data_IF_661742860710
#
_entry.id   IF_661742860710
#
_cell.length_a   1.000
_cell.length_b   1.000
_cell.length_c   1.000
_cell.angle_alpha   90.00
_cell.angle_beta   90.00
_cell.angle_gamma   90.00
#
_symmetry.space_group_name_H-M   'P 1'
#
loop_
_entity.id
_entity.type
_entity.pdbx_description
1 polymer ?
#
# COMPACT_ATOMS: atom_id res chain seq x y z
N UNK A 1 -12.17 -30.24 -57.33
CA UNK A 1 -10.85 -29.36 -56.69
C UNK A 1 -10.55 -27.94 -56.53
N UNK A 2 -11.43 -26.93 -55.45
CA UNK A 2 -10.94 -25.85 -55.50
C UNK A 2 -9.84 -25.68 -55.15
N UNK A 3 -9.27 -24.90 -55.80
CA UNK A 3 -7.62 -24.55 -55.88
C UNK A 3 -8.04 -23.57 -54.86
N UNK A 4 -7.38 -24.44 -53.12
CA UNK A 4 -7.08 -23.36 -52.09
C UNK A 4 -6.44 -21.62 -52.77
N UNK A 5 -7.83 -20.79 -53.15
CA UNK A 5 -6.94 -19.53 -53.49
C UNK A 5 -5.74 -19.08 -52.85
N UNK A 6 -4.87 -19.11 -53.27
CA UNK A 6 -3.73 -18.72 -52.52
C UNK A 6 -3.30 -17.46 -51.68
N UNK A 7 -3.77 -17.22 -50.52
CA UNK A 7 -3.95 -16.84 -49.34
C UNK A 7 -2.75 -15.51 -49.58
N UNK A 8 -2.24 -14.14 -49.75
CA UNK A 8 -1.30 -13.48 -50.20
C UNK A 8 -1.09 -13.45 -48.89
N UNK A 9 0.05 -13.11 -48.60
CA UNK A 9 0.84 -12.57 -47.14
C UNK A 9 0.30 -11.54 -46.62
N UNK A 10 -0.51 -10.24 -47.53
CA UNK A 10 -1.23 -9.02 -47.35
C UNK A 10 -2.71 -9.36 -47.02
N UNK A 11 -3.20 -10.41 -47.47
CA UNK A 11 -4.20 -10.44 -47.29
C UNK A 11 -4.56 -11.40 -45.66
N UNK A 12 -3.53 -12.34 -45.57
CA UNK A 12 -3.22 -12.70 -44.20
C UNK A 12 -2.52 -11.90 -42.89
N UNK A 13 -2.28 -11.13 -43.32
CA UNK A 13 -1.75 -9.63 -42.64
C UNK A 13 -2.84 -9.04 -41.93
N UNK A 14 -3.34 -8.85 -42.83
CA UNK A 14 -4.95 -8.07 -42.85
C UNK A 14 -5.93 -8.87 -41.81
N UNK A 15 -6.25 -10.18 -42.45
CA UNK A 15 -7.12 -11.09 -41.47
C UNK A 15 -6.31 -11.64 -39.83
N UNK A 16 -5.47 -11.51 -39.70
CA UNK A 16 -4.49 -11.44 -38.32
C UNK A 16 -4.92 -10.06 -37.32
N UNK A 17 -4.84 -8.54 -38.02
CA UNK A 17 -4.82 -7.71 -37.93
C UNK A 17 -6.60 -7.52 -37.33
N UNK A 18 -7.36 -7.82 -38.91
CA UNK A 18 -8.54 -8.14 -38.41
C UNK A 18 -9.39 -8.68 -37.05
N UNK A 19 -8.81 -9.81 -37.02
CA UNK A 19 -9.09 -10.75 -35.67
C UNK A 19 -8.73 -10.43 -34.41
N UNK A 20 -8.24 -9.44 -34.15
CA UNK A 20 -7.20 -8.72 -33.06
C UNK A 20 -8.06 -7.49 -32.76
N UNK A 21 -8.50 -6.39 -33.78
CA UNK A 21 -9.59 -5.58 -33.38
C UNK A 21 -10.99 -5.88 -33.49
N UNK A 22 -11.64 -6.69 -33.62
CA UNK A 22 -12.76 -7.39 -33.56
C UNK A 22 -12.96 -8.97 -32.74
N UNK A 23 -12.05 -9.07 -31.50
CA UNK A 23 -11.98 -10.00 -31.19
C UNK A 23 -13.05 -9.83 -29.78
N UNK A 24 -13.65 -8.40 -29.24
CA UNK A 24 -14.84 -8.32 -28.60
C UNK A 24 -15.85 -8.42 -29.29
N UNK A 25 -15.99 -8.53 -29.88
CA UNK A 25 -17.82 -8.97 -30.66
C UNK A 25 -18.05 -10.31 -30.32
N UNK A 26 -19.51 -10.51 -29.14
CA UNK A 26 -19.70 -11.93 -29.15
C UNK A 26 -20.64 -12.44 -30.31
N UNK A 27 -21.49 -11.87 -31.40
CA UNK A 27 -21.86 -12.75 -32.29
C UNK A 27 -21.22 -13.25 -33.47
N UNK A 28 -21.02 -14.26 -33.49
CA UNK A 28 -20.04 -15.11 -34.61
C UNK A 28 -20.41 -14.06 -35.91
N UNK A 29 -21.44 -14.01 -36.35
CA UNK A 29 -22.48 -13.35 -37.94
C UNK A 29 -21.19 -12.30 -37.91
N UNK A 30 -21.87 -11.18 -36.81
CA UNK A 30 -21.30 -10.18 -37.06
C UNK A 30 -19.64 -9.79 -37.12
N UNK A 31 -19.08 -10.61 -36.50
CA UNK A 31 -17.91 -10.35 -35.84
C UNK A 31 -17.04 -11.13 -37.70
N UNK A 32 -17.47 -12.35 -38.27
CA UNK A 32 -17.31 -12.80 -39.81
C UNK A 32 -17.33 -11.49 -40.49
N UNK A 33 -18.54 -10.55 -40.49
CA UNK A 33 -18.89 -9.73 -41.14
C UNK A 33 -18.29 -8.37 -41.20
N UNK A 34 -17.96 -7.88 -39.66
CA UNK A 34 -16.88 -6.79 -39.68
C UNK A 34 -15.56 -7.45 -39.91
N UNK A 35 -15.30 -8.55 -39.86
CA UNK A 35 -13.41 -8.90 -40.11
C UNK A 35 -13.58 -9.32 -42.15
N UNK A 36 -14.64 -9.71 -42.94
CA UNK A 36 -14.58 -9.50 -43.64
C UNK A 36 -14.23 -7.81 -44.45
N UNK A 37 -15.08 -7.13 -43.92
CA UNK A 37 -15.70 -5.98 -44.45
C UNK A 37 -13.90 -5.36 -43.88
N UNK A 38 -12.93 -5.42 -43.08
CA UNK A 38 -11.92 -5.00 -42.82
C UNK A 38 -10.56 -5.87 -43.72
N UNK A 39 -10.87 -6.77 -44.18
CA UNK A 39 -9.96 -7.16 -45.09
C UNK A 39 -10.12 -7.13 -46.71
N UNK A 40 -11.55 -6.62 -46.64
CA UNK A 40 -11.67 -6.47 -47.95
C UNK A 40 -11.80 -6.81 -49.32
N UNK A 41 -11.20 -8.07 -49.36
CA UNK A 41 -10.91 -8.33 -50.69
C UNK A 41 -11.52 -10.20 -50.68
N UNK A 42 -11.88 -10.45 -49.33
CA UNK A 42 -12.29 -11.69 -49.16
C UNK A 42 -13.47 -12.06 -48.89
N UNK A 43 -14.56 -12.63 -48.59
CA UNK A 43 -15.91 -12.61 -48.28
C UNK A 43 -15.55 -13.54 -46.67
N UNK A 44 -17.03 -13.23 -45.77
CA UNK A 44 -16.84 -13.54 -44.29
C UNK A 44 -16.97 -15.22 -43.94
N UNK A 45 -17.25 -15.93 -44.59
CA UNK A 45 -17.15 -17.44 -45.46
C UNK A 45 -15.76 -17.66 -45.23
N UNK A 46 -14.91 -17.33 -46.13
CA UNK A 46 -13.65 -17.42 -46.65
C UNK A 46 -13.03 -17.13 -45.86
N UNK A 47 -12.60 -16.07 -44.51
CA UNK A 47 -11.94 -15.74 -43.42
C UNK A 47 -12.31 -16.47 -42.61
N UNK A 48 -13.55 -16.83 -42.08
CA UNK A 48 -13.98 -18.23 -41.16
C UNK A 48 -13.37 -19.34 -41.61
N UNK A 49 -13.35 -20.05 -42.99
CA UNK A 49 -12.53 -21.42 -43.23
C UNK A 49 -11.30 -21.04 -42.97
N UNK A 50 -10.56 -20.24 -43.28
CA UNK A 50 -8.73 -19.25 -43.08
C UNK A 50 -8.54 -20.03 -41.71
N UNK A 51 -9.30 -18.58 -40.99
CA UNK A 51 -9.37 -19.33 -39.64
C UNK A 51 -9.40 -20.31 -38.97
N UNK A 52 -10.32 -20.85 -39.31
CA UNK A 52 -10.21 -22.58 -38.78
C UNK A 52 -9.09 -23.57 -38.85
N UNK A 53 -8.64 -23.36 -40.28
CA UNK A 53 -7.17 -23.91 -40.62
C UNK A 53 -5.71 -23.50 -40.10
N UNK A 54 -6.42 -22.23 -39.58
CA UNK A 54 -4.54 -22.27 -38.86
C UNK A 54 -4.60 -22.28 -37.59
N UNK A 55 -5.99 -22.54 -37.34
CA UNK A 55 -6.20 -23.03 -35.44
C UNK A 55 -6.23 -24.63 -35.61
N UNK A 56 -6.57 -25.36 -37.15
CA UNK A 56 -6.29 -26.67 -36.64
C UNK A 56 -5.08 -26.72 -36.75
N UNK A 57 -3.72 -26.25 -37.41
CA UNK A 57 -2.19 -26.30 -37.68
C UNK A 57 -1.49 -26.03 -36.39
N UNK A 58 -2.08 -25.06 -35.76
CA UNK A 58 -1.58 -24.19 -34.43
C UNK A 58 -2.08 -25.42 -33.21
N UNK A 59 -3.22 -26.18 -32.95
CA UNK A 59 -3.52 -27.15 -32.28
C UNK A 59 -2.54 -28.54 -32.69
N UNK A 60 -2.29 -29.09 -33.75
CA UNK A 60 -1.26 -29.71 -33.89
C UNK A 60 0.15 -29.70 -34.02
N UNK A 61 0.32 -28.23 -33.97
CA UNK A 61 2.21 -28.28 -33.64
C UNK A 61 1.68 -28.22 -32.01
N UNK A 62 0.77 -27.67 -31.27
CA UNK A 62 0.99 -28.15 -29.85
C UNK A 62 1.15 -29.32 -29.32
N UNK A 63 0.08 -30.09 -30.21
CA UNK A 63 0.05 -31.66 -30.00
C UNK A 63 1.14 -32.71 -30.51
N UNK A 64 1.56 -31.80 -31.28
CA UNK A 64 3.36 -32.39 -31.47
C UNK A 64 5.27 -32.01 -30.96
N UNK A 65 4.39 -30.62 -29.95
CA UNK A 65 5.26 -30.79 -29.21
C UNK A 65 5.19 -30.96 -27.84
N UNK A 66 3.97 -31.68 -27.70
CA UNK A 66 3.85 -32.45 -26.33
C UNK A 66 4.01 -33.92 -26.80
N UNK A 67 3.49 -34.43 -27.56
CA UNK A 67 4.12 -36.00 -28.24
C UNK A 67 5.29 -36.10 -28.74
N UNK A 68 6.12 -35.18 -29.01
CA UNK A 68 7.90 -35.14 -30.11
C UNK A 68 9.08 -34.67 -29.09
N UNK A 69 8.46 -34.26 -28.16
CA UNK A 69 9.54 -34.24 -26.82
C UNK A 69 10.08 -35.10 -26.52
N UNK A 70 9.82 -36.41 -26.71
CA UNK A 70 10.35 -37.59 -25.88
C UNK A 70 10.84 -38.83 -26.67
N UNK A 71 11.94 -38.72 -28.31
CA UNK A 71 12.20 -40.31 -28.55
C UNK A 71 13.37 -39.95 -29.25
N UNK A 72 13.70 -38.66 -30.06
CA UNK A 72 15.32 -39.41 -30.55
C UNK A 72 16.29 -38.52 -30.54
N UNK A 73 16.90 -39.02 -28.91
CA UNK A 73 18.22 -38.05 -28.40
C UNK A 73 18.48 -39.26 -27.42
N UNK A 74 18.02 -40.38 -27.39
CA UNK A 74 18.22 -41.62 -26.21
C UNK A 74 20.09 -42.25 -26.33
N UNK A 75 21.02 -41.22 -26.44
CA UNK A 75 22.07 -41.55 -26.01
C UNK A 75 23.49 -40.50 -25.64
N UNK A 76 23.64 -39.41 -26.63
CA UNK A 76 24.07 -38.18 -25.67
C UNK A 76 23.27 -36.92 -25.05
N UNK A 77 21.43 -37.47 -25.37
CA UNK A 77 20.93 -36.10 -24.21
C UNK A 77 20.69 -36.55 -22.99
N UNK A 78 21.02 -37.81 -22.31
CA UNK A 78 20.88 -38.31 -20.89
C UNK A 78 22.26 -37.52 -20.33
N UNK A 79 23.04 -37.33 -20.69
CA UNK A 79 24.27 -36.40 -19.78
C UNK A 79 23.86 -35.07 -19.91
N UNK A 80 23.10 -34.98 -20.87
CA UNK A 80 22.59 -33.48 -20.90
C UNK A 80 21.59 -33.02 -20.31
N UNK A 81 20.83 -34.02 -20.05
CA UNK A 81 19.52 -33.82 -19.17
C UNK A 81 19.93 -33.99 -17.94
N UNK A 82 20.38 -35.29 -17.46
CA UNK A 82 21.26 -34.74 -15.58
C UNK A 82 21.89 -33.74 -15.22
N UNK A 83 22.89 -33.05 -16.63
CA UNK A 83 23.58 -31.71 -16.09
C UNK A 83 22.53 -30.49 -15.86
N UNK A 84 21.64 -30.58 -16.68
CA UNK A 84 20.23 -29.55 -16.49
C UNK A 84 19.72 -29.82 -15.39
N UNK A 85 19.23 -30.98 -14.94
CA UNK A 85 18.85 -31.60 -13.66
C UNK A 85 19.06 -31.01 -12.57
N UNK A 86 20.73 -31.17 -12.64
CA UNK A 86 21.53 -30.64 -11.42
C UNK A 86 21.42 -29.44 -11.28
N UNK A 87 21.73 -28.91 -12.36
CA UNK A 87 22.04 -27.01 -12.20
C UNK A 87 20.50 -26.28 -12.10
N UNK A 88 18.86 -27.30 -12.03
CA UNK A 88 18.05 -26.46 -11.68
C UNK A 88 17.54 -26.91 -10.22
N UNK A 89 18.14 -28.06 -9.91
CA UNK A 89 18.52 -28.15 -8.63
C UNK A 89 19.11 -27.22 -7.77
N UNK A 90 20.76 -27.25 -7.54
CA UNK A 90 21.24 -26.38 -7.68
C UNK A 90 20.65 -24.33 -7.56
N UNK A 91 19.90 -23.92 -8.24
CA UNK A 91 19.30 -22.79 -8.60
C UNK A 91 18.66 -22.93 -7.36
N UNK A 92 17.42 -24.21 -7.66
CA UNK A 92 16.11 -24.16 -6.75
C UNK A 92 16.56 -24.31 -4.97
N UNK A 93 17.75 -25.26 -4.70
CA UNK A 93 18.23 -24.49 -3.59
C UNK A 93 18.71 -23.42 -3.33
N UNK A 94 19.29 -22.33 -3.98
CA UNK A 94 20.16 -20.95 -3.77
C UNK A 94 18.79 -20.31 -4.10
N UNK A 95 17.76 -20.49 -4.13
CA UNK A 95 16.35 -20.03 -4.40
C UNK A 95 15.90 -19.54 -2.45
N UNK A 96 15.36 -21.41 -2.47
CA UNK A 96 15.33 -21.17 -0.87
C UNK A 96 16.09 -20.92 -0.32
N UNK A 97 17.32 -20.74 -0.14
CA UNK A 97 18.60 -20.37 0.64
C UNK A 97 18.21 -18.82 0.59
N UNK A 98 18.15 -18.22 -0.38
CA UNK A 98 18.11 -16.74 -0.49
C UNK A 98 16.52 -16.02 0.01
N UNK A 99 15.21 -16.98 -0.13
CA UNK A 99 13.75 -16.66 0.44
C UNK A 99 14.06 -16.81 1.95
N UNK A 100 14.72 -18.15 2.46
CA UNK A 100 15.25 -17.98 4.25
C UNK A 100 16.11 -16.75 4.22
N UNK A 101 16.67 -16.33 4.03
CA UNK A 101 17.71 -15.60 4.53
C UNK A 101 16.77 -13.99 4.61
N UNK A 102 15.98 -13.77 3.09
CA UNK A 102 14.86 -12.54 3.13
C UNK A 102 13.73 -12.72 4.22
N UNK A 103 13.50 -13.77 4.68
CA UNK A 103 12.20 -14.09 5.47
C UNK A 103 12.77 -13.40 6.75
N UNK A 104 14.17 -14.06 7.25
CA UNK A 104 15.03 -13.47 8.31
C UNK A 104 15.24 -12.45 8.88
N UNK A 105 15.58 -11.45 7.41
CA UNK A 105 15.55 -9.99 7.75
C UNK A 105 14.44 -9.27 7.82
N UNK A 106 13.63 -9.36 7.44
CA UNK A 106 12.17 -9.17 7.45
C UNK A 106 11.40 -9.42 8.48
N UNK A 107 11.85 -10.80 9.36
CA UNK A 107 11.46 -11.07 10.74
C UNK A 107 12.18 -9.73 11.96
N UNK A 108 13.51 -9.23 11.56
CA UNK A 108 14.25 -8.89 12.47
C UNK A 108 13.61 -7.26 12.29
N UNK A 109 13.21 -6.96 11.23
CA UNK A 109 12.71 -5.37 10.71
C UNK A 109 11.60 -5.10 11.36
N UNK A 110 10.83 -6.45 11.31
CA UNK A 110 9.58 -6.03 11.70
C UNK A 110 9.63 -6.25 13.29
N UNK A 111 10.44 -6.63 13.82
CA UNK A 111 10.72 -6.65 15.64
C UNK A 111 11.27 -5.71 15.88
N UNK A 112 12.07 -5.31 15.26
CA UNK A 112 12.60 -3.75 15.18
C UNK A 112 11.48 -2.77 15.49
N UNK A 113 10.47 -2.32 14.34
CA UNK A 113 9.02 -1.61 14.12
C UNK A 113 8.60 -2.00 15.78
N UNK A 114 8.31 -3.10 15.94
CA UNK A 114 7.56 -3.17 17.29
C UNK A 114 8.10 -2.73 18.29
N UNK A 115 9.06 -2.75 18.43
CA UNK A 115 10.11 -2.36 19.83
C UNK A 115 9.72 -0.81 19.90
N UNK A 116 10.36 0.41 18.09
CA UNK A 116 9.72 1.38 18.12
C UNK A 116 8.72 1.71 18.73
N UNK A 117 8.03 1.18 18.15
CA UNK A 117 6.01 1.33 18.31
C UNK A 117 6.34 1.66 20.02
N UNK A 118 6.40 -0.17 20.75
CA UNK A 118 6.50 0.01 22.21
C UNK A 118 7.09 1.36 22.89
N UNK A 119 7.99 1.69 22.36
CA UNK A 119 9.08 2.98 23.31
C UNK A 119 7.93 4.03 22.66
N UNK A 120 7.64 4.19 21.82
CA UNK A 120 6.89 5.68 21.50
C UNK A 120 5.44 5.21 22.17
N UNK A 121 4.90 4.34 22.81
CA UNK A 121 3.13 4.60 23.15
C UNK A 121 3.70 4.38 24.62
N UNK A 122 5.13 3.96 25.17
CA UNK A 122 5.40 4.29 26.52
C UNK A 122 5.93 6.07 27.28
N UNK A 123 6.20 6.71 25.69
CA UNK A 123 6.77 7.89 25.88
C UNK A 123 5.60 9.20 26.47
N UNK A 124 4.38 8.44 25.47
CA UNK A 124 3.02 9.15 25.10
C UNK A 124 2.26 8.60 26.49
N UNK A 125 2.38 7.31 27.00
CA UNK A 125 1.85 7.53 28.72
C UNK A 125 2.61 8.06 29.85
N UNK A 126 3.96 8.15 29.83
CA UNK A 126 4.92 8.85 30.61
C UNK A 126 4.07 10.61 30.44
N UNK A 127 3.61 11.03 28.80
CA UNK A 127 3.27 12.44 29.00
C UNK A 127 1.84 12.27 29.92
N UNK A 128 1.07 11.51 29.48
CA UNK A 128 -0.80 11.98 30.04
C UNK A 128 -0.46 11.48 31.49
N UNK A 129 0.74 10.61 31.75
CA UNK A 129 0.82 10.79 33.56
C UNK A 129 1.18 12.40 34.21
N UNK A 130 2.50 12.53 33.43
CA UNK A 130 3.15 13.84 33.75
C UNK A 130 1.68 14.97 33.50
N UNK A 131 1.00 15.10 32.22
CA UNK A 131 -0.07 15.91 32.42
C UNK A 131 -1.42 15.71 33.38
N UNK A 132 -1.70 14.52 34.20
CA UNK A 132 -2.50 14.73 35.42
C UNK A 132 -2.08 14.93 36.43
N UNK A 133 -0.38 14.78 36.88
CA UNK A 133 -0.26 15.18 38.13
C UNK A 133 0.02 16.67 37.63
N UNK A 134 0.60 17.46 36.84
CA UNK A 134 0.06 18.69 36.59
C UNK A 134 -1.36 19.10 36.81
N UNK A 135 -2.08 18.65 35.76
CA UNK A 135 -3.99 19.39 36.50
C UNK A 135 -4.20 19.19 37.75
N UNK A 136 -3.59 17.62 38.62
CA UNK A 136 -3.80 17.74 39.53
C UNK A 136 -2.93 19.19 41.01
N UNK A 137 -2.07 19.40 39.98
CA UNK A 137 -1.36 20.36 41.62
C UNK A 137 -2.04 21.79 41.02
N UNK A 138 -2.41 22.03 39.75
CA UNK A 138 -3.08 23.24 39.21
C UNK A 138 -4.91 23.34 40.40
N UNK A 139 -5.11 22.28 40.01
CA UNK A 139 -6.50 22.01 40.93
C UNK A 139 -6.37 22.49 42.45
N UNK A 140 -5.01 21.72 43.03
CA UNK A 140 -4.67 22.09 44.56
C UNK A 140 -4.39 23.55 44.85
N UNK A 141 -3.34 24.13 44.02
CA UNK A 141 -3.35 25.61 43.67
C UNK A 141 -4.64 26.62 43.42
N UNK A 142 -5.62 26.37 42.50
CA UNK A 142 -6.38 27.39 42.46
C UNK A 142 -7.54 26.89 43.63
N UNK A 143 -8.26 25.70 44.62
CA UNK A 143 -8.80 25.81 45.88
C UNK A 143 -7.77 26.22 46.86
N UNK A 144 -6.78 26.28 46.68
CA UNK A 144 -5.75 26.81 48.05
C UNK A 144 -6.16 28.65 48.06
N UNK A 145 -6.11 29.02 46.43
CA UNK A 145 -6.72 30.52 46.28
C UNK A 145 -7.93 30.72 46.60
N UNK A 146 -8.78 29.77 46.01
CA UNK A 146 -10.29 30.20 46.08
C UNK A 146 -10.65 30.27 47.93
N UNK A 147 -9.96 29.07 48.48
CA UNK A 147 -10.18 29.50 50.12
C UNK A 147 -9.22 30.87 50.49
N UNK A 148 -8.44 31.55 50.52
CA UNK A 148 -7.72 32.53 50.69
C UNK A 148 -8.52 33.34 50.66
N UNK A 149 -8.96 33.57 49.21
CA UNK A 149 -9.92 34.94 49.17
C UNK A 149 -11.41 34.71 49.57
N UNK A 150 -11.83 33.39 49.70
CA UNK A 150 -13.27 33.22 50.98
C UNK A 150 -12.85 33.97 51.93
N UNK A 151 -11.50 33.10 52.76
CA UNK A 151 -10.82 33.47 53.95
C UNK A 151 -11.04 35.37 54.27
N UNK A 152 -10.31 35.89 53.12
CA UNK A 152 -10.40 37.15 53.04
C UNK A 152 -11.83 38.09 52.84
N UNK A 153 -12.63 37.89 52.29
CA UNK A 153 -13.85 38.00 51.87
C UNK A 153 -14.77 38.17 53.73
N UNK A 154 -14.68 37.21 54.38
CA UNK A 154 -15.13 37.14 56.09
C UNK A 154 -14.68 37.95 56.48
N UNK A 155 -12.91 38.11 56.48
CA UNK A 155 -12.41 39.00 57.65
C UNK A 155 -12.64 40.38 57.35
N UNK A 156 -12.58 40.61 55.67
CA UNK A 156 -13.55 41.93 55.62
C UNK A 156 -15.34 42.30 56.31
N UNK A 157 -15.80 40.72 55.63
CA UNK A 157 -17.08 41.25 56.18
C UNK A 157 -17.12 41.10 58.45
N UNK A 158 -16.42 40.37 59.05
CA UNK A 158 -16.20 40.72 60.11
C UNK A 158 -15.85 42.66 60.19
N UNK A 159 -15.14 43.01 59.66
CA UNK A 159 -14.61 44.74 59.87
C UNK A 159 -15.84 45.32 59.84
N UNK A 160 -16.51 45.19 59.03
CA UNK A 160 -17.72 45.36 58.26
C UNK A 160 -19.16 45.89 59.46
N UNK A 161 -18.98 44.98 59.76
CA UNK A 161 -20.15 44.63 60.79
C UNK A 161 -20.76 45.35 62.18
N UNK A 162 -19.82 46.51 62.72
CA UNK A 162 -20.04 47.31 63.62
C UNK A 162 -19.92 48.82 64.00
N UNK A 163 -20.58 49.33 62.66
CA UNK A 163 -20.37 50.59 62.96
C UNK A 163 -22.08 51.23 62.23
N UNK A 164 -23.05 50.53 62.18
CA UNK A 164 -24.01 51.01 61.64
C UNK A 164 -25.53 50.65 62.44
N UNK A 165 -25.27 51.32 63.56
CA UNK A 165 -26.62 51.42 64.94
C UNK A 165 -26.88 52.25 65.25
N UNK A 166 -26.05 53.81 65.35
CA UNK A 166 -26.37 55.14 65.68
C UNK A 166 -26.34 56.17 64.52
N UNK A 167 -27.23 57.21 64.26
CA UNK A 167 -27.08 58.18 63.24
C UNK A 167 -28.02 57.61 62.45
N UNK A 168 -29.30 58.41 62.57
CA UNK A 168 -29.77 59.47 62.60
C UNK A 168 -29.87 60.55 61.52
N UNK A 169 -30.89 60.21 60.61
CA UNK A 169 -30.78 61.67 59.65
C UNK A 169 -30.38 63.29 59.91
N UNK A 170 -29.87 63.67 59.32
CA UNK A 170 -30.96 64.67 58.63
C UNK A 170 -30.22 65.16 56.77
N UNK A 171 -31.10 65.57 56.26
CA UNK A 171 -30.65 66.33 55.07
C UNK A 171 -29.54 67.51 55.04
N UNK A 172 -28.74 68.03 54.12
CA UNK A 172 -28.57 69.11 53.86
C UNK A 172 -27.25 69.13 52.72
N UNK A 173 -27.27 70.44 51.66
CA UNK A 173 -26.90 70.98 50.59
C UNK A 173 -24.98 71.17 50.87
N UNK A 174 -24.78 70.97 49.43
CA UNK A 174 -23.96 72.00 49.21
C UNK A 174 -22.30 71.70 49.52
N UNK A 175 -21.40 71.77 48.69
CA UNK A 175 -20.09 72.87 48.35
C UNK A 175 -18.65 72.02 48.85
N UNK A 176 -17.97 71.53 47.51
CA UNK A 176 -16.72 71.69 47.18
C UNK A 176 -15.70 71.84 47.80
N UNK A 177 -14.40 71.09 47.15
CA UNK A 177 -12.96 71.76 47.40
C UNK A 177 -12.31 70.75 47.97
N UNK A 178 -11.17 69.51 46.86
CA UNK A 178 -10.35 69.95 46.70
C UNK A 178 -9.06 69.17 47.98
N UNK A 179 -8.71 67.81 47.66
CA UNK A 179 -7.70 67.80 48.27
C UNK A 179 -6.75 66.06 47.89
N UNK A 180 -5.37 66.06 47.45
CA UNK A 180 -4.81 64.85 46.96
C UNK A 180 -4.29 63.67 47.37
N UNK A 181 -5.51 62.61 47.22
CA UNK A 181 -4.28 61.42 47.59
C UNK A 181 -4.63 60.25 46.36
N UNK A 182 -4.15 59.75 45.94
CA UNK A 182 -3.69 58.85 45.00
C UNK A 182 -4.35 57.87 45.43
N UNK A 183 -5.64 57.61 44.66
CA UNK A 183 -6.90 56.51 45.18
C UNK A 183 -6.29 55.71 43.98
N UNK A 184 -5.61 54.69 44.23
CA UNK A 184 -6.07 53.08 43.16
C UNK A 184 -7.00 52.58 43.00
N UNK A 185 -7.71 53.85 41.61
CA UNK A 185 -9.34 53.35 41.98
C UNK A 185 -8.76 51.86 41.49
N UNK A 186 -8.83 51.26 41.90
CA UNK A 186 -9.29 49.73 41.86
C UNK A 186 -10.57 49.58 40.75
N UNK A 187 -9.65 49.47 39.35
CA UNK A 187 -10.96 49.33 38.30
C UNK A 187 -11.80 48.34 38.22
N UNK A 188 -13.02 47.68 38.95
CA UNK A 188 -13.94 47.23 39.49
C UNK A 188 -14.04 46.43 37.56
N UNK A 189 -13.44 46.19 36.62
CA UNK A 189 -14.11 45.34 36.14
C UNK A 189 -15.24 44.90 35.65
N UNK A 190 -16.01 45.37 35.23
CA UNK A 190 -17.86 44.45 35.31
C UNK A 190 -17.79 43.53 34.94
N UNK A 191 -18.59 42.48 35.88
CA UNK A 191 -18.71 41.22 35.43
C UNK A 191 -19.15 40.45 34.09
N UNK A 192 -19.34 41.68 33.33
CA UNK A 192 -19.47 41.41 31.90
C UNK A 192 -18.00 41.67 30.85
N UNK A 193 -17.66 42.65 31.39
CA UNK A 193 -15.78 42.67 31.32
C UNK A 193 -15.05 41.47 31.26
N UNK A 194 -14.93 40.99 32.54
CA UNK A 194 -14.55 39.93 33.10
C UNK A 194 -14.81 38.84 31.90
N UNK A 195 -16.25 38.25 31.99
CA UNK A 195 -16.49 37.02 30.97
C UNK A 195 -15.75 37.59 29.41
N UNK A 196 -15.97 38.52 29.49
CA UNK A 196 -15.31 38.85 27.79
C UNK A 196 -14.08 38.59 27.55
N UNK A 197 -12.93 38.91 28.91
CA UNK A 197 -11.60 38.88 28.86
C UNK A 197 -11.17 37.07 28.86
N UNK A 198 -12.23 36.38 29.68
CA UNK A 198 -11.90 34.93 29.79
C UNK A 198 -11.92 34.39 27.99
N UNK A 199 -13.16 34.59 27.77
CA UNK A 199 -13.38 34.04 26.43
C UNK A 199 -12.34 34.53 25.48
N UNK A 200 -11.81 36.03 25.23
CA UNK A 200 -11.03 36.04 24.62
C UNK A 200 -9.53 34.88 25.07
N UNK A 201 -9.06 34.77 26.50
CA UNK A 201 -8.41 33.94 26.81
C UNK A 201 -8.30 32.89 25.72
N UNK A 202 -9.46 32.11 26.41
CA UNK A 202 -9.41 30.88 25.78
C UNK A 202 -9.73 30.82 24.04
N UNK A 203 -10.06 31.82 23.35
CA UNK A 203 -10.21 32.01 22.12
C UNK A 203 -8.41 31.86 21.58
N UNK A 204 -7.87 32.74 22.54
CA UNK A 204 -6.42 32.70 22.15
C UNK A 204 -5.53 31.38 22.34
N UNK A 205 -5.45 30.83 23.53
CA UNK A 205 -5.27 29.52 24.36
C UNK A 205 -5.72 28.32 22.98
N UNK A 206 -6.97 28.24 22.02
CA UNK A 206 -7.55 27.75 21.10
C UNK A 206 -6.42 28.22 19.91
N UNK A 207 -6.28 28.78 19.37
CA UNK A 207 -5.51 29.51 18.20
C UNK A 207 -4.31 28.97 18.58
N UNK A 208 -3.49 29.11 19.91
CA UNK A 208 -2.38 27.93 19.90
C UNK A 208 -1.91 26.87 20.26
N UNK A 209 -2.96 25.88 20.87
CA UNK A 209 -3.17 24.84 20.55
C UNK A 209 -3.39 24.47 18.96
N UNK A 210 -4.33 25.07 17.92
CA UNK A 210 -4.40 24.97 16.90
C UNK A 210 -2.71 24.88 16.47
N UNK A 211 -1.64 25.89 16.44
CA UNK A 211 -0.48 26.60 15.90
C UNK A 211 0.74 25.61 16.16
N UNK A 212 0.18 24.36 17.86
CA UNK A 212 1.36 23.61 18.17
C UNK A 212 0.75 22.38 17.52
N UNK A 213 -0.31 22.03 17.11
CA UNK A 213 -0.86 20.26 16.41
C UNK A 213 -0.48 21.13 14.96
N UNK A 214 -0.34 22.29 14.12
CA UNK A 214 0.11 22.35 12.91
C UNK A 214 2.00 22.18 12.97
N UNK A 215 2.56 22.70 13.60
CA UNK A 215 3.79 22.48 13.81
C UNK A 215 4.23 21.33 14.38
N UNK A 216 3.47 20.36 15.20
CA UNK A 216 4.24 18.53 15.00
C UNK A 216 3.92 17.98 13.91
N UNK A 217 2.58 18.14 12.92
CA UNK A 217 2.26 17.69 11.94
C UNK A 217 3.30 18.01 11.18
N UNK A 218 4.13 19.49 10.91
CA UNK A 218 5.05 19.69 10.07
C UNK A 218 6.30 18.89 10.57
N UNK A 219 5.91 18.67 11.72
CA UNK A 219 7.71 18.43 12.27
C UNK A 219 7.57 16.45 11.83
N UNK A 220 6.06 16.02 12.45
CA UNK A 220 6.12 14.63 11.41
C UNK A 220 6.44 14.70 9.89
N UNK A 221 5.69 15.16 9.21
CA UNK A 221 6.17 15.50 7.63
C UNK A 221 7.64 15.35 7.10
N UNK A 222 8.28 16.21 8.06
CA UNK A 222 9.52 16.89 7.84
C UNK A 222 10.15 15.07 8.05
N UNK A 223 9.90 14.52 9.14
CA UNK A 223 10.60 13.63 9.80
C UNK A 223 10.62 12.51 8.54
N UNK A 224 9.25 12.00 8.08
CA UNK A 224 8.79 11.50 7.00
C UNK A 224 9.72 11.52 5.77
N UNK A 225 9.86 12.82 5.15
CA UNK A 225 10.24 13.47 4.30
C UNK A 225 11.68 13.01 4.70
N UNK A 226 12.62 12.93 5.35
CA UNK A 226 13.64 12.70 5.41
C UNK A 226 14.12 11.26 5.08
N UNK A 227 13.17 10.44 5.88
CA UNK A 227 13.18 9.27 6.14
C UNK A 227 13.19 8.60 4.80
N UNK A 228 12.28 8.92 4.06
CA UNK A 228 11.66 8.34 2.37
C UNK A 228 13.27 9.31 1.71
N UNK A 229 14.41 10.23 1.80
CA UNK A 229 15.13 10.61 1.42
C UNK A 229 16.36 9.63 1.83
N UNK A 230 16.56 8.92 2.69
CA UNK A 230 17.29 8.24 2.73
C UNK A 230 17.10 6.92 2.65
N UNK A 231 15.85 6.31 2.32
CA UNK A 231 15.51 4.89 1.61
C UNK A 231 16.09 5.48 0.59
N UNK A 232 15.92 6.49 0.10
CA UNK A 232 16.13 6.66 -2.07
C UNK A 232 17.34 6.56 -2.14
N UNK A 233 18.52 7.44 -1.09
CA UNK A 233 19.90 7.34 -1.15
C UNK A 233 20.24 5.61 -0.89
N UNK A 234 19.69 5.03 -0.38
CA UNK A 234 20.40 4.03 0.10
C UNK A 234 19.69 3.14 -1.17
N UNK A 235 18.44 3.03 -1.68
CA UNK A 235 18.38 1.96 -2.74
C UNK A 235 19.03 2.60 -4.05
N UNK A 236 19.04 4.10 -4.15
CA UNK A 236 20.68 4.19 -5.78
C UNK A 236 22.11 3.50 -4.99
N UNK A 237 21.97 3.10 -3.72
CA UNK A 237 23.32 2.99 -3.70
C UNK A 237 23.48 1.65 -3.48
N UNK A 238 22.27 0.69 -3.33
CA UNK A 238 22.17 -0.77 -3.72
C UNK A 238 22.40 -0.86 -5.11
N UNK A 239 21.81 0.07 -5.84
CA UNK A 239 21.55 -0.29 -7.41
C UNK A 239 22.99 -0.09 -8.20
N UNK A 240 24.03 0.56 -7.59
CA UNK A 240 25.24 0.93 -7.84
C UNK A 240 26.31 0.11 -7.21
N UNK A 241 25.84 -0.87 -6.44
CA UNK A 241 26.45 -1.73 -5.92
C UNK A 241 26.14 -2.90 -6.80
N UNK A 242 24.66 -3.42 -7.21
CA UNK A 242 24.46 -4.48 -8.24
C UNK A 242 25.12 -4.16 -9.65
N UNK A 243 25.34 -3.06 -10.20
CA UNK A 243 25.70 -2.49 -11.30
C UNK A 243 27.25 -2.97 -11.29
N UNK A 244 27.89 -2.88 -10.19
CA UNK A 244 29.40 -2.50 -10.03
C UNK A 244 29.59 -4.18 -10.10
N UNK A 245 28.83 -4.96 -9.30
CA UNK A 245 28.92 -6.86 -9.38
C UNK A 245 28.80 -7.36 -10.58
N UNK A 246 27.97 -6.67 -12.02
CA UNK A 246 27.57 -7.44 -12.99
C UNK A 246 28.76 -6.91 -14.24
N UNK A 247 29.41 -5.64 -13.58
CA UNK A 247 30.78 -5.10 -14.68
C UNK A 247 31.94 -6.28 -14.35
N UNK A 248 31.79 -6.79 -12.77
CA UNK A 248 33.20 -7.61 -12.58
C UNK A 248 32.61 -9.05 -13.05
N UNK A 249 31.69 -9.41 -12.88
CA UNK A 249 31.49 -10.70 -13.24
C UNK A 249 31.30 -10.92 -15.04
N UNK A 250 31.07 -9.95 -15.71
CA UNK A 250 31.65 -9.74 -17.00
C UNK A 250 32.45 -9.71 -17.82
N UNK A 251 33.90 -8.93 -16.21
CA UNK A 251 35.16 -8.88 -17.04
C UNK A 251 35.65 -10.44 -16.36
N UNK A 252 34.85 -11.10 -15.56
CA UNK A 252 35.65 -12.08 -14.78
C UNK A 252 35.65 -13.20 -16.13
N UNK A 253 33.94 -13.27 -16.67
CA UNK A 253 33.43 -13.90 -17.88
C UNK A 253 34.23 -13.93 -19.26
N UNK A 254 35.01 -12.62 -19.19
CA UNK A 254 35.87 -12.21 -20.70
C UNK A 254 37.11 -12.94 -20.63
N UNK A 255 37.77 -12.33 -19.23
CA UNK A 255 38.85 -13.16 -19.12
C UNK A 255 39.15 -14.87 -19.09
N UNK A 256 38.05 -15.25 -17.97
CA UNK A 256 37.41 -16.90 -19.11
C UNK A 256 37.94 -17.39 -20.15
N UNK A 257 37.22 -16.65 -20.84
CA UNK A 257 36.94 -16.64 -22.10
C UNK A 257 38.17 -16.73 -22.95
N UNK A 258 38.94 -15.33 -22.58
CA UNK A 258 40.66 -15.04 -23.12
C UNK A 258 41.85 -16.64 -22.67
N UNK A 259 41.12 -17.03 -21.85
CA UNK A 259 42.40 -18.27 -21.20
C UNK A 259 41.91 -19.29 -21.69
N UNK A 260 40.87 -19.44 -21.95
CA UNK A 260 40.25 -20.73 -23.16
C UNK A 260 40.87 -20.53 -24.61
N UNK A 261 41.07 -19.57 -24.76
CA UNK A 261 41.30 -19.56 -26.37
C UNK A 261 42.99 -19.54 -26.41
N UNK A 262 43.38 -19.52 -25.50
CA UNK A 262 45.27 -19.61 -25.26
C UNK A 262 46.26 -21.13 -25.15
N UNK A 263 45.10 -21.82 -24.90
CA UNK A 263 45.20 -23.45 -24.84
C UNK A 263 46.03 -24.17 -25.75
N UNK A 264 47.03 -23.85 -26.90
CA UNK A 264 47.54 -24.34 -28.09
C UNK A 264 47.50 -25.53 -27.95
N UNK A 265 46.89 -26.06 -28.80
CA UNK A 265 46.67 -27.90 -29.43
C UNK A 265 47.74 -28.55 -28.84
N UNK A 266 47.59 -29.57 -27.97
CA UNK A 266 48.06 -30.73 -27.39
C UNK A 266 47.75 -31.82 -28.51
N UNK A 267 48.50 -32.13 -29.26
CA UNK A 267 47.62 -32.97 -29.95
C UNK A 267 47.44 -34.36 -29.84
N UNK A 268 46.41 -35.12 -30.70
CA UNK A 268 45.98 -36.33 -30.24
C UNK A 268 47.09 -37.40 -30.04
N UNK A 269 47.43 -37.65 -28.84
CA UNK A 269 48.35 -38.79 -28.60
C UNK A 269 47.69 -39.80 -28.14
N UNK A 270 47.54 -40.85 -29.23
CA UNK A 270 46.90 -41.63 -28.45
C UNK A 270 46.72 -42.79 -27.39
N UNK A 271 46.02 -43.12 -26.68
CA UNK A 271 46.24 -44.07 -25.21
C UNK A 271 45.69 -44.96 -25.79
N UNK A 272 45.66 -46.55 -26.10
CA UNK A 272 44.96 -47.40 -26.15
C UNK A 272 45.33 -47.90 -25.01
N UNK A 273 44.72 -47.92 -23.76
CA UNK A 273 44.47 -48.18 -22.49
C UNK A 273 43.04 -49.46 -22.11
N UNK A 274 42.64 -50.58 -22.72
CA UNK A 274 42.07 -51.22 -22.22
C UNK A 274 42.39 -51.98 -20.95
N UNK A 275 41.73 -51.58 -19.84
CA UNK A 275 41.72 -51.37 -18.49
C UNK A 275 40.69 -52.23 -17.89
N UNK A 276 40.30 -53.43 -18.11
CA UNK A 276 39.10 -54.82 -17.65
C UNK A 276 39.64 -54.67 -16.04
N UNK A 277 38.37 -54.16 -15.31
CA UNK A 277 38.78 -53.95 -13.93
C UNK A 277 37.81 -54.37 -13.12
N UNK A 278 37.10 -55.35 -13.06
CA UNK A 278 36.07 -55.57 -12.25
C UNK A 278 36.16 -55.80 -10.54
N UNK A 279 35.12 -54.92 -10.22
CA UNK A 279 34.50 -54.94 -8.40
C UNK A 279 35.44 -54.34 -7.53
N UNK A 280 34.36 -54.32 -6.59
CA UNK A 280 33.30 -54.60 -6.24
C UNK A 280 32.85 -53.65 -4.76
N UNK A 281 31.60 -53.61 -4.48
CA UNK A 281 30.90 -53.09 -3.20
C UNK A 281 31.44 -52.68 -1.73
N UNK A 282 31.65 -51.78 -1.56
CA UNK A 282 32.04 -51.55 -0.18
C UNK A 282 30.34 -50.56 0.85
N UNK A 283 30.19 -51.16 1.11
CA UNK A 283 28.80 -51.54 2.78
C UNK A 283 29.56 -50.45 4.04
N UNK A 284 29.54 -49.49 4.71
CA UNK A 284 29.03 -49.14 5.58
C UNK A 284 30.28 -48.11 6.32
N UNK A 285 30.00 -47.14 7.40
CA UNK A 285 30.55 -47.22 8.66
C UNK A 285 29.74 -45.83 8.96
N UNK A 286 28.81 -45.67 10.39
CA UNK A 286 28.72 -45.26 11.20
C UNK A 286 29.77 -44.57 11.95
N UNK A 287 30.27 -43.59 12.06
CA UNK A 287 31.06 -43.17 13.61
C UNK A 287 30.80 -42.19 13.78
N UNK A 288 30.33 -41.95 14.87
CA UNK A 288 29.66 -40.80 16.26
C UNK A 288 31.55 -40.26 16.49
N UNK A 289 31.23 -39.04 16.53
CA UNK A 289 32.75 -38.58 17.58
C UNK A 289 32.04 -37.28 18.30
N UNK A 290 31.99 -37.69 19.47
CA UNK A 290 30.86 -37.24 20.86
C UNK A 290 32.53 -36.51 20.91
N UNK A 291 32.20 -34.74 20.91
CA UNK A 291 33.52 -33.88 21.27
C UNK A 291 33.11 -33.13 22.57
N UNK A 292 33.09 -33.34 23.77
CA UNK A 292 32.80 -32.80 25.04
C UNK A 292 33.79 -31.88 25.27
N UNK A 293 33.59 -30.62 25.84
CA UNK A 293 34.54 -29.95 26.63
C UNK A 293 35.39 -28.91 26.32
N UNK A 294 35.79 -27.46 26.44
CA UNK A 294 36.78 -27.19 26.55
C UNK A 294 36.06 -25.75 27.24
N UNK A 295 35.78 -25.20 28.50
CA UNK A 295 35.43 -24.37 29.02
C UNK A 295 36.55 -23.50 28.79
N UNK A 296 37.59 -22.11 28.78
CA UNK A 296 38.39 -21.62 28.90
C UNK A 296 37.59 -19.57 28.52
N UNK A 297 37.64 -19.62 29.48
CA UNK A 297 37.97 -18.33 30.28
C UNK A 297 38.11 -16.81 29.44
N UNK A 298 37.16 -15.68 29.98
CA UNK A 298 36.81 -14.41 29.92
C UNK A 298 38.51 -14.09 29.99
N UNK A 299 38.69 -13.17 29.06
CA UNK A 299 38.86 -11.37 30.08
C UNK A 299 38.20 -10.71 29.37
N UNK A 300 37.96 -9.42 30.13
CA UNK A 300 37.18 -8.16 30.09
C UNK A 300 38.51 -7.08 28.93
N UNK A 301 37.79 -6.67 27.91
CA UNK A 301 38.97 -5.64 26.66
C UNK A 301 37.61 -4.58 26.06
N UNK A 302 37.91 -3.55 26.27
CA UNK A 302 37.37 -2.12 25.77
C UNK A 302 37.56 -2.67 24.18
N UNK A 303 36.97 -2.17 23.17
CA UNK A 303 37.38 -1.17 22.18
C UNK A 303 37.50 -1.81 20.72
N UNK A 304 36.44 -1.09 19.95
CA UNK A 304 37.12 -0.76 18.44
C UNK A 304 35.84 -1.66 17.26
N UNK A 305 34.72 -0.57 17.63
CA UNK A 305 33.97 -0.66 16.05
C UNK A 305 34.69 -0.38 14.62
N UNK A 306 34.91 -1.35 13.82
CA UNK A 306 34.90 -1.12 12.83
C UNK A 306 34.76 -2.55 11.98
N UNK A 307 33.28 -2.91 11.80
CA UNK A 307 32.32 -3.53 11.04
C UNK A 307 32.33 -3.05 9.63
N UNK A 308 33.06 -4.56 8.67
CA UNK A 308 33.45 -4.35 7.45
C UNK A 308 32.37 -5.16 7.09
N UNK A 309 32.00 -5.24 5.94
CA UNK A 309 31.18 -6.10 4.84
C UNK A 309 30.03 -7.26 5.25
N UNK A 310 28.94 -6.40 4.84
CA UNK A 310 27.93 -7.40 4.27
C UNK A 310 27.70 -7.54 3.02
N UNK A 311 27.28 -8.83 2.50
CA UNK A 311 27.06 -9.41 1.27
C UNK A 311 25.69 -9.63 1.08
N UNK A 312 25.64 -8.63 -0.17
CA UNK A 312 24.18 -8.59 -0.93
C UNK A 312 24.26 -9.64 -2.10
N UNK A 313 23.12 -10.57 -1.71
CA UNK A 313 22.48 -11.35 -2.47
C UNK A 313 21.21 -10.62 -3.64
N UNK A 314 21.09 -10.68 -4.85
CA UNK A 314 20.75 -9.96 -5.55
C UNK A 314 19.43 -11.22 -5.76
N UNK A 315 18.03 -10.45 -6.15
CA UNK A 315 16.78 -10.62 -6.74
C UNK A 315 16.13 -9.27 -7.50
N UNK A 316 15.40 -10.26 -8.44
CA UNK A 316 14.99 -9.12 -9.53
C UNK A 316 14.03 -8.12 -9.95
N UNK A 317 13.90 -7.01 -9.91
CA UNK A 317 12.46 -6.50 -9.99
C UNK A 317 12.14 -5.61 -11.18
N UNK A 318 10.60 -6.18 -11.25
CA UNK A 318 10.33 -5.90 -12.74
C UNK A 318 10.04 -4.54 -12.71
N UNK A 319 9.97 -4.04 -14.02
CA UNK A 319 9.98 -2.54 -14.52
C UNK A 319 8.45 -2.13 -13.99
N UNK A 320 8.63 -1.01 -13.79
CA UNK A 320 7.27 -0.29 -13.54
C UNK A 320 7.21 0.90 -14.76
N UNK A 321 6.06 0.62 -14.98
CA UNK A 321 5.22 1.65 -16.47
C UNK A 321 5.01 3.09 -15.94
N UNK A 322 5.43 4.09 -16.65
CA UNK A 322 5.12 5.26 -16.70
C UNK A 322 3.77 5.77 -16.32
N UNK A 323 3.48 6.65 -15.54
CA UNK A 323 1.96 7.77 -15.18
C UNK A 323 1.64 8.00 -16.56
N UNK A 324 0.68 7.95 -17.71
CA UNK A 324 -0.28 8.28 -18.37
C UNK A 324 -0.90 9.28 -17.75
N UNK A 325 -1.11 10.82 -18.21
CA UNK A 325 -1.57 11.88 -16.97
C UNK A 325 -3.16 11.50 -17.53
N UNK A 326 -4.27 12.24 -16.94
CA UNK A 326 -5.29 12.06 -16.42
C UNK A 326 -6.08 12.55 -17.65
N UNK A 327 -6.76 12.00 -18.36
CA UNK A 327 -7.71 12.64 -19.27
C UNK A 327 -9.44 13.13 -18.71
N UNK A 328 -9.16 14.42 -18.74
CA UNK A 328 -10.33 15.37 -18.90
C UNK A 328 -11.52 14.59 -19.31
N UNK A 329 -12.41 14.15 -19.17
CA UNK A 329 -13.75 13.75 -19.53
C UNK A 329 -14.44 12.79 -18.37
N UNK A 330 -14.95 13.36 -17.23
CA UNK A 330 -16.68 12.23 -17.03
C UNK A 330 -17.69 13.63 -16.23
N UNK A 331 -18.43 13.27 -16.95
CA UNK A 331 -19.96 13.90 -16.51
C UNK A 331 -20.06 14.44 -15.01
N UNK A 332 -21.26 15.37 -14.56
CA UNK A 332 -22.13 15.20 -13.67
C UNK A 332 -21.89 14.49 -12.67
N UNK A 333 -21.24 15.29 -11.15
CA UNK A 333 -21.72 15.29 -9.70
C UNK A 333 -22.47 16.16 -9.54
N UNK A 334 -23.96 16.05 -9.58
CA UNK A 334 -24.50 17.26 -8.92
C UNK A 334 -25.32 16.36 -7.35
N UNK A 335 -24.41 16.76 -6.62
CA UNK A 335 -25.27 16.35 -5.43
C UNK A 335 -24.48 17.03 -3.94
N UNK A 336 -25.56 17.71 -3.59
CA UNK A 336 -25.24 17.84 -1.68
C UNK A 336 -24.33 19.59 -1.69
N UNK A 337 -25.08 20.55 -2.19
CA UNK A 337 -25.32 22.00 -1.02
C UNK A 337 -25.87 22.69 -1.68
N UNK A 338 -27.11 22.75 -1.91
CA UNK A 338 -28.09 23.92 -1.66
C UNK A 338 -29.22 23.92 -0.46
N UNK A 339 -29.17 25.20 0.63
CA UNK A 339 -29.38 25.67 1.58
C UNK A 339 -30.90 26.02 1.24
N UNK A 340 -31.75 25.53 1.58
CA UNK A 340 -33.38 26.21 1.27
C UNK A 340 -33.54 27.64 2.02
N UNK A 341 -33.79 28.44 0.67
CA UNK A 341 -33.63 29.86 1.46
C UNK A 341 -34.98 29.83 1.96
N UNK A 342 -35.87 30.89 2.64
CA UNK A 342 -36.54 30.97 3.34
C UNK A 342 -38.04 31.36 2.48
N UNK A 343 -39.26 30.99 2.70
CA UNK A 343 -39.93 30.90 1.84
C UNK A 343 -40.85 31.84 2.53
N UNK A 344 -41.29 33.29 2.54
CA UNK A 344 -42.52 33.85 3.07
C UNK A 344 -43.72 33.38 2.20
N UNK A 345 -44.91 33.71 3.02
CA UNK A 345 -46.17 33.36 2.53
C UNK A 345 -46.66 34.48 1.30
N UNK A 346 -47.73 34.05 1.10
CA UNK A 346 -48.88 34.26 1.95
C UNK A 346 -50.21 33.79 1.98
N UNK A 347 -51.50 33.76 2.88
CA UNK A 347 -52.43 33.86 2.88
C UNK A 347 -53.47 32.74 2.28
N UNK A 348 -54.59 32.34 3.46
CA UNK A 348 -56.13 31.85 2.78
C UNK A 348 -57.07 32.39 2.19
N UNK A 349 -57.82 31.05 1.28
CA UNK A 349 -59.52 31.68 1.50
C UNK A 349 -59.58 30.70 0.58
N UNK A 350 -61.11 30.54 1.34
CA UNK A 350 -62.32 29.74 0.63
C UNK A 350 -62.69 28.16 -0.35
N UNK A 351 -62.85 27.19 0.29
CA UNK A 351 -64.09 26.67 0.33
C UNK A 351 -64.72 25.84 -1.03
N UNK A 352 -65.59 24.94 -1.25
CA UNK A 352 -65.68 23.54 -1.48
C UNK A 352 -66.77 23.33 -2.47
N UNK A 353 -66.97 22.02 -3.35
CA UNK A 353 -68.30 21.66 -3.73
C UNK A 353 -67.70 21.08 -5.13
N UNK A 354 -68.16 19.64 -5.48
CA UNK A 354 -69.02 17.91 -5.02
C UNK A 354 -69.32 17.65 -6.29
N UNK A 355 -68.93 16.12 -5.99
CA UNK A 355 -69.84 15.48 -7.03
C UNK A 355 -70.00 15.28 -8.14
N UNK A 356 -69.35 14.11 -8.87
CA UNK A 356 -70.25 12.99 -9.37
C UNK A 356 -69.22 11.71 -9.99
N UNK A 357 -69.65 10.43 -9.62
CA UNK A 357 -68.76 9.37 -10.37
C UNK A 357 -69.50 8.84 -11.87
N UNK A 358 -69.78 7.74 -12.16
CA UNK A 358 -68.19 6.57 -12.15
C UNK A 358 -68.85 6.04 -13.51
N UNK A 359 -67.60 5.46 -13.93
CA UNK A 359 -67.64 4.80 -15.41
C UNK A 359 -66.62 3.39 -15.02
N UNK A 360 -66.60 2.02 -14.79
CA UNK A 360 -66.95 1.04 -15.43
C UNK A 360 -65.19 0.12 -16.27
N UNK A 361 -64.75 -0.54 -16.29
CA UNK A 361 -63.73 -1.35 -17.06
C UNK A 361 -62.72 -2.13 -16.32
N UNK A 362 -63.08 -3.07 -16.01
CA UNK A 362 -62.53 -4.85 -16.96
C UNK A 362 -60.87 -4.54 -16.83
N UNK A 363 -60.95 -6.35 -16.17
CA UNK A 363 -59.62 -6.78 -16.01
C UNK A 363 -58.85 -6.89 -17.06
N UNK A 364 -57.53 -7.83 -17.42
CA UNK A 364 -57.72 -9.09 -16.76
C UNK A 364 -55.92 -9.40 -16.39
N UNK A 365 -56.15 -10.43 -15.00
CA UNK A 365 -54.54 -11.30 -14.71
C UNK A 365 -53.27 -11.60 -16.31
N UNK A 366 -52.20 -11.57 -15.65
CA UNK A 366 -50.69 -12.32 -16.58
C UNK A 366 -50.15 -12.25 -14.73
N UNK A 367 -50.37 -12.98 -14.05
CA UNK A 367 -48.90 -14.67 -14.70
C UNK A 367 -47.59 -14.59 -14.85
N UNK A 368 -46.87 -14.78 -14.04
CA UNK A 368 -45.68 -14.98 -13.72
C UNK A 368 -44.72 -15.73 -14.94
N UNK A 369 -43.82 -15.75 -15.11
CA UNK A 369 -42.87 -16.28 -15.45
C UNK A 369 -42.12 -17.48 -14.78
N UNK A 370 -42.56 -18.50 -15.75
CA UNK A 370 -41.98 -20.23 -15.47
C UNK A 370 -40.54 -20.23 -16.55
N UNK A 371 -39.63 -20.77 -15.30
CA UNK A 371 -38.11 -20.73 -15.83
C UNK A 371 -38.31 -22.24 -16.92
N UNK A 372 -37.96 -22.69 -17.85
CA UNK A 372 -37.51 -23.81 -18.66
C UNK A 372 -36.43 -24.41 -18.03
N UNK A 373 -36.92 -25.80 -17.48
CA UNK A 373 -36.09 -26.68 -16.72
C UNK A 373 -35.91 -27.34 -18.41
N UNK A 374 -33.85 -27.07 -18.49
CA UNK A 374 -33.71 -27.85 -19.69
C UNK A 374 -32.64 -29.20 -19.08
N UNK A 375 -32.70 -30.02 -19.66
CA UNK A 375 -32.10 -31.61 -19.64
C UNK A 375 -30.80 -31.66 -19.50
N UNK A 376 -30.07 -32.16 -18.08
CA UNK A 376 -28.75 -32.28 -18.18
C UNK A 376 -28.65 -33.70 -18.87
N UNK A 377 -27.69 -33.57 -20.14
CA UNK A 377 -26.97 -34.90 -20.79
C UNK A 377 -25.91 -35.95 -19.32
N UNK A 378 -26.59 -37.26 -18.92
CA UNK A 378 -26.65 -37.97 -18.48
C UNK A 378 -24.75 -38.55 -19.22
N UNK A 379 -23.76 -38.31 -18.75
CA UNK A 379 -22.70 -38.90 -19.20
C UNK A 379 -21.97 -39.49 -18.17
N UNK A 380 -20.93 -40.08 -17.66
CA UNK A 380 -20.21 -40.33 -17.39
C UNK A 380 -20.00 -42.40 -16.60
N UNK A 381 -20.40 -42.98 -17.85
CA UNK A 381 -19.91 -44.70 -17.34
C UNK A 381 -19.12 -44.82 -18.52
N UNK A 382 -18.08 -45.81 -18.28
CA UNK A 382 -17.07 -46.88 -19.27
C UNK A 382 -16.01 -45.76 -20.14
#
# INVERSE_FOLDING_TARGET
MSAAEEWSDEEQSLLEQALAQFAGISDVKEKWKAVSKAVGSRNARACAERFKACREVALRLKQQEAEGGQDDGKAAGAEAEAARDKAEREEAEAQAAQEEAEAEVKAEAEAAREAAEAETRDAERQRADAKFEAARKEAKEKDAQEKAVREEAAAQQAKGGNKKAAEKSPANEQKAVVDAGGVEEEVVMDEGQRRAADMRRQIEANREKLRLRDEEEAKKKAKKAAQDEEAAKAAQAAKKAAEAKLAKDKKALEEAKAAKAQVPGSGPAGSKGTGKGSGPAGYGSQAAVAGKGATSTQPAGKGGLAGKGGSATSQPVAEPKAPTKPSASSPEYKGWGQKPAAASGPSPAAGPKAAAGPKAGAGPKAAAPQAPQGPVPDSWDD
#
